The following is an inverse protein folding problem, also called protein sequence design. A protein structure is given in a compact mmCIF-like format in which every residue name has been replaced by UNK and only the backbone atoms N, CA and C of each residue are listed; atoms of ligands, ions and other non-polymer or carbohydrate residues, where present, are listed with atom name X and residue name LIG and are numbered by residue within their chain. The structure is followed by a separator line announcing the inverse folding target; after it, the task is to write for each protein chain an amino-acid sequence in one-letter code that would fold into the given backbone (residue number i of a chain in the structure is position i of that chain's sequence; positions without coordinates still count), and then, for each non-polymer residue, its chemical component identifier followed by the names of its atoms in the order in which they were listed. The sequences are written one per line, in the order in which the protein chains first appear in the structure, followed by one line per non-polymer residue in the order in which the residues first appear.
data_IF_535466692528
#
_entry.id   IF_535466692528
#
_cell.length_a   1.000
_cell.length_b   1.000
_cell.length_c   1.000
_cell.angle_alpha   90.00
_cell.angle_beta   90.00
_cell.angle_gamma   90.00
#
_symmetry.space_group_name_H-M   'P 1'
#
loop_
_entity.id
_entity.type
_entity.pdbx_description
1 polymer ?
#
# COMPACT_ATOMS: atom_id res chain seq x y z
N UNK A 1 -22.15 -21.98 55.93
CA UNK A 1 -22.49 -23.00 55.14
C UNK A 1 -21.67 -22.11 53.67
N UNK A 2 -20.48 -22.59 52.85
CA UNK A 2 -19.21 -21.73 52.08
C UNK A 2 -19.86 -22.33 50.34
N UNK A 3 -21.10 -21.28 49.88
CA UNK A 3 -21.13 -22.02 48.54
C UNK A 3 -19.30 -21.41 47.64
N UNK A 4 -19.03 -22.45 47.08
CA UNK A 4 -18.76 -22.96 45.89
C UNK A 4 -18.35 -21.87 44.82
N UNK A 5 -17.10 -21.62 44.03
CA UNK A 5 -17.30 -20.97 42.62
C UNK A 5 -17.63 -21.72 41.75
N UNK A 6 -17.72 -23.38 41.97
CA UNK A 6 -18.57 -24.03 40.77
C UNK A 6 -19.65 -24.21 40.76
N UNK A 7 -20.48 -23.28 41.74
CA UNK A 7 -21.76 -23.34 41.12
C UNK A 7 -22.70 -22.47 40.88
N UNK A 8 -22.29 -21.47 40.54
CA UNK A 8 -22.28 -19.92 39.89
C UNK A 8 -22.39 -20.19 38.36
N UNK A 9 -21.61 -21.31 37.73
CA UNK A 9 -21.91 -21.36 36.51
C UNK A 9 -22.59 -22.76 35.35
N UNK A 10 -23.12 -22.81 36.24
CA UNK A 10 -24.55 -24.16 35.65
C UNK A 10 -26.30 -23.08 36.04
N UNK A 11 -26.14 -22.43 36.44
CA UNK A 11 -27.40 -21.39 36.07
C UNK A 11 -27.63 -20.67 35.23
N UNK A 12 -26.69 -20.00 34.18
CA UNK A 12 -26.82 -19.54 32.81
C UNK A 12 -26.61 -19.99 31.37
N UNK A 13 -26.98 -21.32 31.45
CA UNK A 13 -27.26 -21.90 30.38
C UNK A 13 -28.52 -22.29 29.94
N UNK A 14 -29.60 -21.82 30.39
CA UNK A 14 -31.13 -22.18 29.58
C UNK A 14 -31.70 -20.43 29.77
N UNK A 15 -31.40 -19.72 28.65
CA UNK A 15 -32.36 -18.85 28.34
C UNK A 15 -31.53 -18.20 27.01
N UNK A 16 -32.39 -18.47 25.70
CA UNK A 16 -32.59 -17.92 24.83
C UNK A 16 -31.53 -18.15 23.30
N UNK A 17 -32.19 -18.86 22.72
CA UNK A 17 -32.27 -19.45 21.40
C UNK A 17 -32.31 -18.04 20.36
N UNK A 18 -31.56 -17.11 20.60
CA UNK A 18 -31.92 -16.03 19.61
C UNK A 18 -30.26 -15.91 18.83
N UNK A 19 -30.59 -16.68 17.93
CA UNK A 19 -29.67 -16.55 16.36
C UNK A 19 -29.38 -15.22 15.73
N UNK A 20 -29.44 -13.74 16.21
CA UNK A 20 -29.13 -13.15 15.14
C UNK A 20 -27.83 -13.30 14.92
N UNK A 21 -27.53 -13.96 13.95
CA UNK A 21 -26.21 -14.15 12.69
C UNK A 21 -26.38 -12.61 12.56
N UNK A 22 -26.08 -11.61 13.03
CA UNK A 22 -25.17 -10.03 12.51
C UNK A 22 -24.28 -11.01 10.99
N UNK A 23 -25.05 -11.25 9.82
CA UNK A 23 -24.25 -10.93 8.57
C UNK A 23 -23.71 -9.77 8.68
N UNK A 24 -22.11 -9.47 9.14
CA UNK A 24 -21.14 -8.46 8.84
C UNK A 24 -21.30 -8.69 7.50
N UNK A 25 -21.98 -7.72 6.69
CA UNK A 25 -21.54 -7.50 5.60
C UNK A 25 -20.83 -7.49 5.38
N UNK A 26 -19.94 -8.52 4.43
CA UNK A 26 -18.58 -8.06 3.58
C UNK A 26 -19.41 -6.85 2.56
N UNK A 27 -18.28 -5.88 2.87
CA UNK A 27 -18.53 -5.12 1.40
C UNK A 27 -17.94 -5.96 0.57
N UNK A 28 -19.12 -5.86 -0.41
CA UNK A 28 -18.87 -6.78 -1.80
C UNK A 28 -17.62 -5.61 -2.41
N UNK A 29 -17.13 -6.93 -2.70
CA UNK A 29 -15.63 -6.21 -3.21
C UNK A 29 -16.08 -5.92 -5.02
N UNK A 30 -16.46 -4.47 -4.97
CA UNK A 30 -16.73 -4.26 -6.15
C UNK A 30 -15.74 -4.88 -7.11
N UNK A 31 -16.57 -5.48 -8.17
CA UNK A 31 -16.00 -6.07 -9.32
C UNK A 31 -14.73 -5.09 -9.74
N UNK A 32 -13.43 -5.00 -9.59
CA UNK A 32 -12.73 -4.22 -10.06
C UNK A 32 -12.82 -4.55 -11.66
N UNK A 33 -13.61 -3.44 -12.00
CA UNK A 33 -14.12 -3.12 -13.78
C UNK A 33 -12.59 -2.79 -14.40
N UNK A 34 -12.20 -4.26 -14.72
CA UNK A 34 -11.26 -4.24 -15.91
C UNK A 34 -11.46 -3.33 -17.10
N UNK A 35 -10.72 -2.73 -16.38
CA UNK A 35 -11.15 -1.12 -18.24
C UNK A 35 -10.76 -1.49 -19.35
N UNK A 36 -11.49 -2.35 -19.89
CA UNK A 36 -11.59 -2.90 -21.59
C UNK A 36 -12.38 -1.61 -21.99
N UNK A 37 -10.96 -0.67 -21.60
CA UNK A 37 -10.88 0.47 -23.03
C UNK A 37 -10.52 -0.15 -23.81
N UNK A 38 -10.68 -0.12 -25.12
CA UNK A 38 -9.44 -0.36 -26.08
C UNK A 38 -8.55 1.03 -26.79
N UNK A 39 -8.32 1.53 -25.42
CA UNK A 39 -7.43 2.52 -25.76
C UNK A 39 -5.62 2.21 -24.95
N UNK A 40 -4.94 1.89 -26.50
CA UNK A 40 -3.53 1.88 -26.56
C UNK A 40 -2.60 2.99 -25.28
N UNK A 41 -2.94 1.99 -23.76
CA UNK A 41 -2.25 2.40 -23.24
C UNK A 41 -0.54 3.16 -23.84
N UNK A 42 -0.60 4.31 -23.33
CA UNK A 42 0.15 5.56 -23.77
C UNK A 42 1.35 5.61 -22.21
N UNK A 43 2.67 5.19 -22.14
CA UNK A 43 3.20 5.40 -21.37
C UNK A 43 3.34 6.89 -21.05
N UNK A 44 3.33 7.52 -19.56
CA UNK A 44 3.91 8.50 -18.78
C UNK A 44 5.27 8.72 -19.23
N UNK A 45 6.06 9.85 -20.13
CA UNK A 45 7.10 10.47 -19.88
C UNK A 45 7.31 11.52 -19.54
N UNK A 46 8.02 10.92 -18.52
CA UNK A 46 9.04 12.14 -17.42
C UNK A 46 9.93 12.92 -18.18
N UNK A 47 10.33 14.20 -18.05
CA UNK A 47 11.54 14.96 -18.17
C UNK A 47 12.79 14.51 -17.64
N UNK A 48 12.33 14.18 -16.04
CA UNK A 48 13.65 13.92 -15.29
C UNK A 48 13.27 12.50 -14.63
N UNK A 49 12.34 11.81 -15.29
CA UNK A 49 12.04 10.22 -14.27
C UNK A 49 12.37 9.14 -14.61
N UNK A 50 12.54 8.16 -14.80
CA UNK A 50 12.47 6.66 -15.33
C UNK A 50 11.37 5.86 -14.99
N UNK A 51 10.26 4.95 -15.75
CA UNK A 51 9.25 4.24 -14.54
C UNK A 51 9.75 3.63 -14.15
N UNK A 52 9.38 3.07 -12.93
CA UNK A 52 9.71 2.46 -11.67
C UNK A 52 9.15 0.98 -12.33
N UNK A 53 9.62 -0.34 -12.26
CA UNK A 53 9.32 -1.32 -13.04
C UNK A 53 8.29 -2.24 -11.89
N UNK A 54 7.54 -2.88 -12.24
CA UNK A 54 6.84 -3.34 -11.03
C UNK A 54 5.74 -5.15 -11.65
N UNK A 55 5.91 -5.39 -11.24
CA UNK A 55 5.44 -7.30 -11.26
C UNK A 55 3.99 -7.67 -10.62
N UNK A 56 3.15 -8.12 -11.42
CA UNK A 56 1.96 -8.34 -11.21
C UNK A 56 1.77 -9.96 -10.08
N UNK A 57 1.54 -9.84 -9.01
CA UNK A 57 1.17 -10.92 -8.26
C UNK A 57 -0.35 -10.34 -7.91
N UNK A 58 -1.21 -12.09 -8.18
CA UNK A 58 -2.33 -12.17 -7.94
C UNK A 58 -3.32 -10.70 -8.39
N UNK A 59 -3.23 -9.77 -9.60
CA UNK A 59 -3.61 -9.29 -9.68
C UNK A 59 -3.58 -7.52 -9.15
N UNK A 60 -2.47 -7.89 -8.80
CA UNK A 60 -1.83 -6.31 -7.97
C UNK A 60 -0.53 -5.81 -8.90
N UNK A 61 -0.40 -5.02 -8.79
CA UNK A 61 0.90 -4.16 -9.37
C UNK A 61 1.65 -4.23 -7.84
N UNK A 62 2.68 -4.56 -7.95
CA UNK A 62 3.52 -4.26 -6.90
C UNK A 62 4.94 -3.64 -7.48
N UNK A 63 5.23 -2.58 -6.60
CA UNK A 63 6.43 -1.76 -6.53
C UNK A 63 6.87 -1.64 -5.79
N UNK A 64 8.32 -1.55 -5.91
CA UNK A 64 9.58 -1.47 -4.70
C UNK A 64 10.55 -0.18 -4.97
N UNK A 65 10.41 0.62 -3.84
CA UNK A 65 11.02 1.79 -3.72
C UNK A 65 12.11 1.60 -2.67
N UNK A 66 13.08 1.91 -2.74
CA UNK A 66 14.29 2.11 -1.70
C UNK A 66 15.03 3.90 -1.52
N UNK A 67 14.16 3.91 -0.24
CA UNK A 67 15.07 5.21 0.30
C UNK A 67 16.49 5.47 0.44
N UNK A 68 17.28 5.95 -0.44
CA UNK A 68 18.54 6.31 0.22
C UNK A 68 20.06 7.18 0.12
N UNK A 69 20.71 7.02 0.51
CA UNK A 69 21.79 8.32 0.20
C UNK A 69 22.24 7.57 -1.20
N UNK A 70 22.63 8.87 -2.02
CA UNK A 70 22.84 8.75 -3.13
C UNK A 70 23.89 10.24 -3.60
N UNK A 71 24.61 9.95 -4.38
CA UNK A 71 25.57 11.15 -5.04
C UNK A 71 24.87 11.78 -6.32
N UNK A 72 24.32 12.84 -6.53
CA UNK A 72 23.54 13.53 -7.70
C UNK A 72 24.03 14.70 -8.20
N UNK A 73 24.14 15.19 -9.42
CA UNK A 73 25.08 15.92 -10.33
C UNK A 73 24.07 17.02 -10.74
N UNK A 74 23.78 18.08 -9.75
CA UNK A 74 22.62 19.22 -9.83
C UNK A 74 23.19 19.99 -11.20
N UNK A 75 24.24 20.56 -11.60
CA UNK A 75 24.75 20.79 -12.57
C UNK A 75 25.73 20.64 -13.26
N UNK A 76 26.61 20.54 -14.35
CA UNK A 76 27.62 20.16 -14.63
C UNK A 76 28.95 20.35 -13.21
N UNK A 77 29.74 19.27 -12.89
CA UNK A 77 30.42 19.54 -11.83
C UNK A 77 30.53 19.86 -10.61
N UNK A 78 28.81 20.06 -9.97
CA UNK A 78 28.34 20.52 -8.66
C UNK A 78 27.52 19.08 -8.51
N UNK A 79 28.36 18.15 -7.64
CA UNK A 79 27.60 16.81 -7.16
C UNK A 79 27.78 17.09 -5.77
N UNK A 80 26.15 16.43 -5.39
CA UNK A 80 26.38 16.78 -3.70
C UNK A 80 25.53 15.38 -3.56
N UNK A 81 25.89 14.92 -2.23
CA UNK A 81 25.15 13.66 -1.39
C UNK A 81 24.09 13.83 -1.02
N UNK A 82 22.74 13.34 -1.44
CA UNK A 82 21.36 13.84 -1.15
C UNK A 82 20.54 12.20 -1.22
N UNK A 83 19.39 12.96 -0.42
CA UNK A 83 18.31 11.35 -0.33
C UNK A 83 17.93 11.20 -2.06
N UNK A 84 17.79 10.18 -2.14
CA UNK A 84 16.62 9.71 -3.50
C UNK A 84 16.29 8.38 -3.52
N UNK A 85 15.37 8.26 -4.21
CA UNK A 85 14.82 6.80 -4.41
C UNK A 85 15.37 6.02 -5.55
N UNK A 86 15.74 4.54 -5.26
CA UNK A 86 16.24 3.64 -6.20
C UNK A 86 17.35 4.47 -7.25
N UNK A 87 18.22 4.75 -6.19
CA UNK A 87 19.36 5.36 -7.01
C UNK A 87 19.15 6.91 -7.66
N UNK A 88 17.95 7.40 -7.73
CA UNK A 88 18.72 8.77 -8.37
C UNK A 88 17.30 9.73 -7.60
N UNK A 89 17.20 11.14 -8.20
CA UNK A 89 16.43 12.17 -7.53
C UNK A 89 16.46 13.43 -8.73
N UNK A 90 15.20 13.48 -9.34
CA UNK A 90 13.59 12.78 -8.30
C UNK A 90 13.66 11.55 -8.48
N UNK A 91 13.32 10.72 -7.50
CA UNK A 91 12.67 9.30 -7.69
C UNK A 91 12.16 8.85 -9.30
N UNK A 92 11.60 7.51 -9.42
CA UNK A 92 11.29 7.07 -10.31
C UNK A 92 9.75 7.17 -10.50
N UNK A 93 9.43 7.70 -11.45
CA UNK A 93 7.40 7.57 -11.66
C UNK A 93 6.92 5.97 -11.34
N UNK A 94 6.42 6.27 -10.47
CA UNK A 94 5.01 5.27 -10.10
C UNK A 94 4.13 4.99 -11.36
N UNK A 95 3.71 4.35 -12.17
CA UNK A 95 2.35 4.53 -13.52
C UNK A 95 1.61 3.29 -12.92
N UNK A 96 0.26 3.85 -12.81
CA UNK A 96 -0.94 2.91 -12.75
C UNK A 96 -1.86 3.41 -13.44
N UNK A 97 -2.89 2.72 -13.85
CA UNK A 97 -4.31 3.05 -14.28
C UNK A 97 -5.15 3.41 -13.44
N UNK A 98 -6.15 3.88 -14.00
CA UNK A 98 -7.44 3.77 -12.24
C UNK A 98 -7.98 2.65 -12.69
N UNK A 99 -8.35 1.81 -11.60
CA UNK A 99 -8.91 0.88 -10.98
C UNK A 99 -8.08 -0.30 -10.84
N UNK A 100 -6.45 -0.03 -11.19
CA UNK A 100 -5.53 -0.83 -10.54
C UNK A 100 -5.44 -1.26 -9.19
N UNK A 101 -5.24 -2.43 -8.42
CA UNK A 101 -4.65 -2.61 -7.57
C UNK A 101 -3.49 -2.69 -6.98
N UNK A 102 -2.91 -1.59 -6.12
CA UNK A 102 -1.93 -0.90 -6.32
C UNK A 102 -0.64 -1.57 -5.05
N UNK A 103 0.35 -2.25 -4.58
CA UNK A 103 1.48 -2.29 -3.19
C UNK A 103 2.66 -1.96 -3.71
N UNK A 104 2.98 -1.22 -2.98
CA UNK A 104 4.27 -0.10 -2.70
C UNK A 104 5.15 -0.76 -1.07
N UNK A 105 6.21 -1.53 -1.78
CA UNK A 105 7.21 -1.88 -0.74
C UNK A 105 7.99 -1.19 -0.34
N UNK A 106 7.98 -0.23 0.41
CA UNK A 106 9.27 1.04 0.84
C UNK A 106 10.54 0.11 1.61
N UNK A 107 11.87 -0.18 0.97
CA UNK A 107 12.93 -0.26 1.75
C UNK A 107 13.37 1.07 2.20
N UNK A 108 14.31 1.33 3.58
CA UNK A 108 14.67 2.29 4.07
C UNK A 108 15.99 2.26 4.00
N UNK A 109 17.13 2.65 3.64
CA UNK A 109 18.87 2.04 3.52
C UNK A 109 19.28 3.67 4.30
N UNK A 110 18.42 4.53 4.80
CA UNK A 110 18.89 6.38 5.28
C UNK A 110 19.16 5.49 6.57
N UNK A 111 20.19 6.54 7.30
CA UNK A 111 20.53 6.40 8.57
C UNK A 111 19.52 7.22 9.22
N UNK A 112 18.60 7.83 9.11
CA UNK A 112 17.50 8.17 9.27
C UNK A 112 16.21 7.49 9.06
N UNK A 113 15.18 8.00 10.20
CA UNK A 113 13.63 7.41 10.05
C UNK A 113 12.83 8.30 9.20
N UNK A 114 12.34 7.16 8.18
CA UNK A 114 11.84 8.12 7.24
C UNK A 114 10.64 7.16 7.05
N UNK A 115 9.31 8.32 6.05
CA UNK A 115 7.97 7.61 5.36
C UNK A 115 7.88 7.62 4.13
N UNK A 116 7.28 7.60 3.48
CA UNK A 116 6.69 8.20 2.11
C UNK A 116 5.46 9.04 2.36
N UNK A 117 5.69 10.40 1.86
CA UNK A 117 4.69 11.45 1.69
C UNK A 117 3.92 10.86 0.60
N UNK A 118 2.81 10.97 0.24
CA UNK A 118 1.71 10.48 -1.01
C UNK A 118 0.73 11.57 -0.80
N UNK A 119 1.83 12.60 -1.74
CA UNK A 119 0.63 13.98 -1.81
C UNK A 119 -0.34 14.18 -2.58
N UNK A 120 -1.36 14.22 -1.80
CA UNK A 120 -2.91 14.49 -3.17
C UNK A 120 -3.50 12.94 -3.07
N UNK A 121 -3.02 12.05 -2.86
CA UNK A 121 -3.31 10.90 -2.86
C UNK A 121 -4.40 10.13 -1.18
N UNK A 122 -5.37 10.02 -1.58
CA UNK A 122 -6.73 9.35 -0.33
C UNK A 122 -5.64 7.87 0.10
N UNK A 123 -5.36 7.44 0.69
CA UNK A 123 -5.12 5.81 0.79
C UNK A 123 -5.84 5.64 2.14
N UNK A 124 -6.54 4.22 2.28
CA UNK A 124 -7.32 3.49 3.37
C UNK A 124 -6.20 3.95 4.59
N UNK A 125 -7.16 4.21 5.76
CA UNK A 125 -6.29 3.60 6.69
C UNK A 125 -6.26 2.91 7.02
#
# INVERSE_FOLDING_TARGET
MKMSRRNVFQWLAALGAGAAVSRVARADEAPSAAATGDGSYVPVRTLNGWTLPHRVVDGVKEFHLVAEEIEHEFAPGSVATCWGYNGTTPGPTIECVEGDRVRIYVTNRLREHTNVHWHGILLPA
#
